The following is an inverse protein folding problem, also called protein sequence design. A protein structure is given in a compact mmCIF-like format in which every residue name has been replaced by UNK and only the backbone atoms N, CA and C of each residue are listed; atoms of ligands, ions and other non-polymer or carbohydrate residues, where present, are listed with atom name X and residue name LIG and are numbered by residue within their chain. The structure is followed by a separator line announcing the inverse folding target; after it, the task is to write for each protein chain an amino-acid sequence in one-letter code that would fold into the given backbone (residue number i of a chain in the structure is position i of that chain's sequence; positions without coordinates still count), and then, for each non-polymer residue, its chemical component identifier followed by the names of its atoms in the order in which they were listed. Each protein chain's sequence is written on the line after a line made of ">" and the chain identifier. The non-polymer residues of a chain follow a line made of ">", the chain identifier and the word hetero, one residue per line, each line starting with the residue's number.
data_IF_438238759868
#
_entry.id   IF_438238759868
#
_cell.length_a   1.000
_cell.length_b   1.000
_cell.length_c   1.000
_cell.angle_alpha   90.00
_cell.angle_beta   90.00
_cell.angle_gamma   90.00
#
_symmetry.space_group_name_H-M   'P 1'
#
loop_
_entity.id
_entity.type
_entity.pdbx_description
1 polymer ?
#
# COMPACT_ATOMS: atom_id res chain seq x y z
N UNK A 1 16.95 -13.70 -4.21
CA UNK A 1 17.17 -12.73 -5.31
C UNK A 1 17.78 -11.67 -4.36
N UNK A 2 18.07 -11.16 -5.76
CA UNK A 2 18.35 -9.98 -5.71
C UNK A 2 17.42 -8.95 -5.10
N UNK A 3 18.01 -8.16 -3.93
CA UNK A 3 17.19 -7.22 -3.04
C UNK A 3 17.04 -5.85 -3.73
N UNK A 4 15.71 -5.66 -5.16
CA UNK A 4 15.35 -3.98 -5.47
C UNK A 4 14.97 -3.22 -4.44
N UNK A 5 14.48 -1.87 -4.71
CA UNK A 5 13.28 -1.03 -4.37
C UNK A 5 12.49 -1.25 -4.96
N UNK A 6 11.13 -1.17 -4.33
CA UNK A 6 10.08 -0.55 -5.33
C UNK A 6 9.53 0.42 -4.57
N UNK A 7 8.97 0.98 -5.79
CA UNK A 7 8.24 2.49 -5.30
C UNK A 7 6.79 2.20 -6.21
N UNK A 8 5.64 2.83 -5.29
CA UNK A 8 4.41 2.56 -5.63
C UNK A 8 4.00 4.37 -5.54
N UNK A 9 3.06 4.64 -6.69
CA UNK A 9 2.81 5.67 -6.58
C UNK A 9 0.87 5.50 -6.78
N UNK A 10 -0.13 5.64 -5.97
CA UNK A 10 -1.53 5.26 -5.79
C UNK A 10 -2.00 6.25 -5.66
N UNK A 11 -3.33 6.11 -6.38
CA UNK A 11 -4.83 7.08 -5.57
C UNK A 11 -5.55 5.78 -4.81
N UNK A 12 -5.75 6.23 -3.62
CA UNK A 12 -6.54 5.69 -3.12
C UNK A 12 -8.21 5.86 -2.37
N UNK A 13 -9.23 5.10 -2.49
CA UNK A 13 -10.02 5.63 -2.51
C UNK A 13 -10.84 4.84 -0.76
N UNK A 14 -11.40 5.82 0.14
CA UNK A 14 -12.00 5.28 1.25
C UNK A 14 -13.09 5.38 1.86
N UNK A 15 -14.21 4.74 2.15
CA UNK A 15 -15.29 4.75 2.66
C UNK A 15 -15.64 4.55 4.09
N UNK A 16 -16.05 5.68 4.62
CA UNK A 16 -15.78 5.23 6.21
C UNK A 16 -17.01 3.77 6.54
N UNK A 17 -16.77 3.17 7.17
CA UNK A 17 -17.70 1.86 7.46
C UNK A 17 -18.48 2.33 9.20
N UNK A 18 -17.48 3.07 9.90
CA UNK A 18 -17.92 3.51 11.24
C UNK A 18 -17.08 4.68 11.89
N UNK A 19 -17.19 4.94 12.64
CA UNK A 19 -16.35 6.66 13.10
C UNK A 19 -14.59 6.07 13.09
N UNK A 20 -14.10 5.01 13.42
CA UNK A 20 -13.02 4.95 13.39
C UNK A 20 -12.46 3.74 12.42
N UNK A 21 -12.96 3.62 11.60
CA UNK A 21 -13.50 2.59 10.51
C UNK A 21 -13.39 3.00 9.23
N UNK A 22 -12.50 2.42 8.18
CA UNK A 22 -12.86 2.80 6.77
C UNK A 22 -12.30 1.44 5.90
N UNK A 23 -13.05 1.18 4.87
CA UNK A 23 -12.69 0.54 3.83
C UNK A 23 -12.32 0.98 2.34
N UNK A 24 -11.42 0.47 1.77
CA UNK A 24 -11.27 1.34 0.85
C UNK A 24 -10.14 0.43 -0.49
N UNK A 25 -9.84 1.08 -1.82
CA UNK A 25 -9.01 0.80 -2.27
C UNK A 25 -8.40 1.51 -2.88
N UNK A 26 -7.06 0.62 -3.56
CA UNK A 26 -6.16 1.07 -4.36
C UNK A 26 -5.81 1.24 -5.27
N UNK A 27 -5.39 2.08 -6.46
CA UNK A 27 -4.39 1.71 -7.18
C UNK A 27 -3.75 2.38 -7.94
N UNK A 28 -3.03 2.26 -8.82
CA UNK A 28 -2.05 3.00 -8.87
C UNK A 28 -0.85 2.39 -10.11
N UNK A 29 0.65 2.84 -10.03
CA UNK A 29 1.36 2.08 -10.72
C UNK A 29 2.73 1.97 -9.75
N UNK A 30 3.31 0.87 -10.31
CA UNK A 30 4.87 0.58 -9.39
C UNK A 30 6.06 0.56 -9.98
N UNK A 31 6.85 0.78 -9.94
CA UNK A 31 8.26 0.20 -10.43
C UNK A 31 8.99 -0.60 -9.34
N UNK A 32 10.08 -1.27 -10.03
CA UNK A 32 10.98 -2.35 -8.70
C UNK A 32 12.07 -2.18 -9.59
N UNK A 33 13.35 -2.15 -9.20
CA UNK A 33 14.70 -1.56 -9.50
C UNK A 33 15.81 -2.59 -9.60
N UNK A 34 15.16 -4.54 -9.08
CA UNK A 34 15.62 -5.28 -9.52
C UNK A 34 14.72 -6.55 -9.19
N UNK A 35 14.03 -7.41 -10.15
CA UNK A 35 14.40 -6.91 -11.62
C UNK A 35 13.12 -6.01 -11.69
N UNK A 36 13.76 -5.49 -13.09
CA UNK A 36 13.02 -4.47 -14.13
C UNK A 36 11.61 -4.61 -13.85
N UNK A 37 10.81 -4.57 -13.10
CA UNK A 37 9.24 -4.65 -13.06
C UNK A 37 8.88 -3.02 -13.13
N UNK A 38 7.52 -3.24 -13.35
CA UNK A 38 6.33 -2.03 -14.19
C UNK A 38 5.16 -2.85 -14.06
N UNK A 39 4.36 -2.28 -12.86
CA UNK A 39 3.29 -2.81 -12.80
C UNK A 39 1.88 -1.96 -12.57
N UNK A 40 0.73 -2.18 -12.14
CA UNK A 40 -0.26 -1.91 -11.58
C UNK A 40 -0.54 -2.52 -10.38
N UNK A 41 -0.88 -1.91 -9.17
CA UNK A 41 -1.07 -2.38 -7.46
C UNK A 41 -3.04 -2.34 -8.06
N UNK A 42 -3.02 -3.07 -7.48
CA UNK A 42 -4.54 -3.42 -6.76
C UNK A 42 -4.90 -3.91 -5.52
N UNK A 43 -4.99 -3.23 -4.84
CA UNK A 43 -5.42 -3.92 -3.39
C UNK A 43 -6.95 -3.19 -2.77
N UNK A 44 -7.26 -4.18 -2.05
CA UNK A 44 -8.20 -3.52 -0.65
C UNK A 44 -7.90 -3.11 0.51
N UNK A 45 -8.18 -2.30 0.97
CA UNK A 45 -7.72 -1.81 2.03
C UNK A 45 -8.91 -1.84 3.39
N UNK A 46 -8.56 -1.80 4.51
CA UNK A 46 -9.14 -1.88 6.14
C UNK A 46 -8.31 -1.33 6.39
N UNK A 47 -9.41 0.37 7.16
CA UNK A 47 -8.15 1.35 7.96
C UNK A 47 -9.01 1.60 9.41
N UNK A 48 -8.24 1.70 10.61
CA UNK A 48 -8.69 1.81 11.76
C UNK A 48 -7.61 2.94 11.55
N UNK A 49 -8.34 4.09 12.88
CA UNK A 49 -8.17 5.45 13.09
C UNK A 49 -8.47 5.81 14.49
N UNK A 50 -7.43 5.91 15.09
CA UNK A 50 -7.43 6.31 16.68
C UNK A 50 -6.78 7.64 17.24
N UNK A 51 -6.39 7.97 18.11
CA UNK A 51 -6.10 9.10 18.68
C UNK A 51 -6.76 10.38 18.21
N UNK A 52 -7.93 10.37 17.89
CA UNK A 52 -8.72 11.25 17.46
C UNK A 52 -8.34 11.76 15.80
N UNK A 53 -7.99 10.69 15.26
CA UNK A 53 -7.69 10.52 13.15
C UNK A 53 -6.29 10.79 13.68
N UNK A 54 -5.68 10.95 14.40
CA UNK A 54 -4.00 11.35 14.48
C UNK A 54 -3.10 10.36 14.41
N UNK A 55 -3.91 9.29 14.90
CA UNK A 55 -2.66 8.11 13.83
C UNK A 55 -3.68 6.66 13.85
N UNK A 56 -3.03 5.89 12.77
CA UNK A 56 -3.96 4.64 11.82
C UNK A 56 -2.97 3.66 11.91
N UNK A 57 -3.52 2.86 11.59
CA UNK A 57 -3.57 0.91 11.03
C UNK A 57 -3.78 0.71 10.08
N UNK A 58 -3.66 0.21 9.02
CA UNK A 58 -4.26 -0.59 8.26
C UNK A 58 -3.97 -1.84 7.35
N UNK A 59 -4.48 -2.52 7.46
CA UNK A 59 -4.25 -4.10 6.38
C UNK A 59 -4.83 -4.02 4.89
N UNK A 60 -3.87 -4.36 4.23
CA UNK A 60 -3.91 -3.74 2.29
C UNK A 60 -3.66 -5.44 1.87
N UNK A 61 -4.51 -6.34 1.28
CA UNK A 61 -4.86 -7.32 0.47
C UNK A 61 -5.10 -7.16 -1.38
N UNK A 62 -4.42 -7.59 -2.58
CA UNK A 62 -4.50 -7.81 -3.61
C UNK A 62 -3.82 -8.39 -4.02
N UNK A 63 -3.57 -7.84 -5.68
CA UNK A 63 -2.77 -8.44 -6.76
C UNK A 63 -2.25 -6.84 -7.59
N UNK A 64 -0.95 -7.38 -7.89
CA UNK A 64 0.16 -6.46 -8.74
C UNK A 64 0.07 -7.33 -10.07
N UNK A 65 -0.63 -6.43 -11.02
CA UNK A 65 -0.34 -6.91 -12.11
C UNK A 65 1.11 -6.32 -12.72
N UNK A 66 1.95 -7.49 -12.97
CA UNK A 66 3.09 -7.00 -13.25
C UNK A 66 3.41 -6.95 -15.06
N UNK A 67 3.77 -6.22 -15.52
CA UNK A 67 3.92 -6.23 -16.57
C UNK A 67 5.61 -6.39 -17.41
N UNK A 68 6.09 -6.28 -16.40
CA UNK A 68 8.04 -6.98 -16.07
C UNK A 68 7.87 -8.14 -16.42
N UNK A 69 8.93 -9.11 -17.02
CA UNK A 69 8.97 -10.30 -17.40
C UNK A 69 8.71 -11.37 -16.24
N UNK A 70 8.34 -12.79 -16.14
CA UNK A 70 7.70 -12.90 -15.16
C UNK A 70 6.23 -13.60 -15.37
N UNK A 71 5.91 -13.41 -14.12
CA UNK A 71 4.34 -14.08 -13.32
C UNK A 71 3.59 -12.77 -13.65
N UNK A 72 2.60 -12.13 -14.11
CA UNK A 72 1.66 -11.22 -14.52
C UNK A 72 1.34 -10.90 -12.98
N UNK A 73 0.14 -12.28 -12.46
CA UNK A 73 -0.41 -11.78 -11.13
C UNK A 73 0.97 -12.37 -9.89
N UNK A 74 1.09 -10.83 -9.31
CA UNK A 74 1.83 -10.94 -7.59
C UNK A 74 0.97 -10.76 -6.81
N UNK A 75 0.83 -11.56 -5.85
CA UNK A 75 0.07 -11.69 -4.54
C UNK A 75 0.74 -10.52 -3.97
N UNK A 76 -0.52 -10.00 -2.95
CA UNK A 76 0.09 -8.56 -2.47
C UNK A 76 -1.02 -8.57 -1.07
N UNK A 77 -0.15 -9.06 -0.13
CA UNK A 77 -0.69 -8.21 1.81
C UNK A 77 0.31 -7.02 2.39
N UNK A 78 -0.37 -6.37 2.78
CA UNK A 78 0.48 -5.51 4.05
C UNK A 78 -0.42 -5.34 5.23
N UNK A 79 0.22 -4.63 6.21
CA UNK A 79 0.33 -4.28 7.44
C UNK A 79 1.25 -2.66 7.44
N UNK A 80 0.05 -1.62 7.65
CA UNK A 80 1.00 -0.34 8.24
C UNK A 80 0.24 0.41 8.84
N UNK A 81 1.30 1.41 9.69
CA UNK A 81 0.98 2.13 10.75
C UNK A 81 1.33 3.26 10.40
N UNK A 82 1.10 4.45 11.10
CA UNK A 82 1.68 5.59 10.79
C UNK A 82 0.42 6.87 12.01
N UNK A 83 1.05 7.63 11.35
CA UNK A 83 0.60 9.10 11.82
C UNK A 83 -0.42 9.85 10.83
N UNK A 84 -1.07 11.18 11.29
CA UNK A 84 -1.76 11.75 10.26
C UNK A 84 -2.11 12.83 10.87
N UNK A 85 -2.27 14.16 10.11
CA UNK A 85 -2.58 15.06 10.13
C UNK A 85 -3.41 15.66 9.28
N UNK A 86 -4.13 16.87 9.28
CA UNK A 86 -5.60 16.85 8.34
C UNK A 86 -5.57 16.78 7.08
N UNK A 87 -3.91 17.12 6.28
CA UNK A 87 -3.76 16.43 4.80
C UNK A 87 -2.84 16.06 4.77
N UNK A 88 -1.97 15.15 5.39
CA UNK A 88 -0.87 14.55 5.19
C UNK A 88 -0.85 13.35 6.04
N UNK A 89 -0.29 11.90 5.44
CA UNK A 89 0.25 10.62 6.36
C UNK A 89 1.28 10.44 6.16
N UNK A 90 1.55 9.86 7.20
CA UNK A 90 2.96 9.21 7.36
C UNK A 90 3.28 7.90 8.05
N UNK A 91 3.54 7.06 7.63
CA UNK A 91 3.93 5.24 7.74
C UNK A 91 4.90 4.77 7.82
N UNK A 92 4.75 3.75 8.52
CA UNK A 92 5.79 2.19 7.89
C UNK A 92 4.53 1.63 7.08
N UNK A 93 5.41 0.70 6.79
CA UNK A 93 4.76 -0.86 6.26
C UNK A 93 5.77 -2.26 6.02
N UNK A 94 4.89 -2.83 6.67
CA UNK A 94 5.56 -4.19 6.12
C UNK A 94 4.66 -4.63 5.39
N UNK A 95 5.02 -5.62 3.84
CA UNK A 95 4.57 -6.51 3.06
C UNK A 95 4.94 -7.19 2.57
N UNK A 96 4.22 -8.37 1.83
CA UNK A 96 4.70 -9.39 1.20
C UNK A 96 4.27 -8.86 -0.24
N UNK A 97 5.51 -9.09 -1.32
CA UNK A 97 4.49 -9.48 -2.52
C UNK A 97 5.30 -10.69 -3.20
N UNK A 98 4.62 -11.75 -3.51
CA UNK A 98 5.25 -12.98 -3.86
C UNK A 98 6.42 -12.84 -4.87
N UNK A 99 7.38 -12.89 -4.51
CA UNK A 99 8.11 -13.76 -3.19
C UNK A 99 8.74 -13.23 -2.29
N UNK A 100 8.72 -12.01 -2.34
CA UNK A 100 9.37 -10.95 -1.91
C UNK A 100 9.01 -10.50 -0.52
N UNK A 101 9.51 -10.64 0.85
CA UNK A 101 8.69 -8.98 1.80
C UNK A 101 9.79 -8.22 1.44
N UNK A 102 9.14 -6.95 2.18
CA UNK A 102 9.31 -5.44 2.00
C UNK A 102 9.56 -4.85 3.25
N UNK A 103 9.89 -3.86 3.54
CA UNK A 103 9.35 -2.87 4.62
C UNK A 103 9.53 -1.51 3.57
N UNK A 104 8.66 -0.48 3.89
CA UNK A 104 8.23 0.53 3.17
C UNK A 104 8.21 1.89 4.04
N UNK A 105 8.53 2.96 3.68
CA UNK A 105 7.76 4.17 4.22
C UNK A 105 6.83 4.22 3.38
N UNK A 106 5.26 4.76 4.02
CA UNK A 106 4.45 5.59 3.35
C UNK A 106 4.10 6.99 3.27
N UNK A 107 3.87 7.39 2.58
CA UNK A 107 3.66 9.01 2.32
C UNK A 107 2.48 9.20 2.17
N UNK A 108 1.30 9.90 1.99
CA UNK A 108 0.11 10.13 1.29
C UNK A 108 -0.54 11.60 1.82
N UNK A 109 -1.09 12.03 0.71
CA UNK A 109 -1.79 13.50 0.94
C UNK A 109 -3.17 13.14 1.05
N UNK A 110 -4.28 14.15 1.92
CA UNK A 110 -5.62 13.84 1.57
C UNK A 110 -5.64 14.78 0.80
N UNK A 111 -6.56 14.69 0.00
CA UNK A 111 -7.54 15.51 -0.91
C UNK A 111 -8.80 15.74 -0.28
#
# INVERSE_FOLDING_TARGET
>A
MDRGGIFDADLAVETPLARAISVGGRFGVFVATRPDLVGVPLDLSLRLRFARGRAWLSGRGGLYLNFGGGSVLLGHVAIAFGLATRSLTVGLEVAYLEPSPLIGLRLGWRL
#
